data_IF_782866646762
#
_entry.id   IF_782866646762
#
_cell.length_a   1.000
_cell.length_b   1.000
_cell.length_c   1.000
_cell.angle_alpha   90.00
_cell.angle_beta   90.00
_cell.angle_gamma   90.00
#
_symmetry.space_group_name_H-M   'P 1'
#
loop_
_entity.id
_entity.type
_entity.pdbx_description
1 polymer ?
#
# COMPACT_ATOMS: atom_id res chain seq x y z
N UNK A 1 9.43 -1.54 -10.98
CA UNK A 1 10.89 -1.82 -10.40
C UNK A 1 11.01 -3.24 -9.73
N UNK A 2 11.80 -3.86 -9.83
CA UNK A 2 11.92 -4.88 -9.35
C UNK A 2 11.87 -5.15 -7.55
N UNK A 3 11.17 -6.16 -7.16
CA UNK A 3 10.81 -6.05 -6.01
C UNK A 3 10.66 -7.70 -5.19
N UNK A 4 10.41 -7.62 -4.30
CA UNK A 4 10.67 -9.20 -3.41
C UNK A 4 8.52 -9.59 -3.11
N UNK A 5 7.73 -8.63 -3.53
CA UNK A 5 6.11 -8.85 -2.85
C UNK A 5 5.92 -10.25 -3.67
N UNK A 6 6.24 -10.51 -4.94
CA UNK A 6 5.69 -11.83 -5.15
C UNK A 6 6.24 -13.33 -4.35
N UNK A 7 7.97 -13.21 -3.85
CA UNK A 7 8.61 -13.76 -3.43
C UNK A 7 7.99 -14.18 -1.89
N UNK A 8 7.48 -12.82 -0.93
CA UNK A 8 7.22 -13.09 -0.33
C UNK A 8 5.69 -13.35 0.16
N UNK A 9 4.79 -13.41 -0.40
CA UNK A 9 3.22 -14.00 -1.22
C UNK A 9 3.32 -15.52 -1.66
N UNK A 10 4.70 -15.85 -2.15
CA UNK A 10 4.60 -17.25 -2.53
C UNK A 10 5.37 -18.13 -1.01
N UNK A 11 6.17 -17.33 -0.06
CA UNK A 11 6.21 -18.02 0.54
C UNK A 11 5.34 -18.08 1.69
N UNK A 12 4.52 -16.81 1.81
CA UNK A 12 3.40 -17.34 2.80
C UNK A 12 2.01 -18.85 2.08
N UNK A 13 2.46 -19.44 1.10
CA UNK A 13 1.74 -20.33 0.37
C UNK A 13 0.27 -19.67 -0.61
N UNK A 14 0.43 -17.82 -0.51
CA UNK A 14 -0.94 -17.47 -0.89
C UNK A 14 -0.89 -17.32 -2.49
N UNK A 15 -1.85 -17.21 -2.73
CA UNK A 15 -2.53 -17.16 -4.53
C UNK A 15 -2.73 -15.42 -4.60
N UNK A 16 -2.50 -14.80 -5.93
CA UNK A 16 -2.61 -13.96 -5.85
C UNK A 16 -3.65 -13.11 -5.45
N UNK A 17 -4.70 -13.58 -5.80
CA UNK A 17 -6.17 -13.90 -5.38
C UNK A 17 -6.36 -13.31 -4.18
N UNK A 18 -6.12 -14.39 -3.10
CA UNK A 18 -5.29 -13.77 -1.88
C UNK A 18 -4.89 -13.28 -1.51
N UNK A 19 -4.24 -12.53 -1.82
CA UNK A 19 -3.01 -11.76 -1.25
C UNK A 19 -3.56 -10.47 -1.91
N UNK A 20 -4.76 -10.15 -2.90
CA UNK A 20 -4.90 -8.58 -3.40
C UNK A 20 -6.57 -8.49 -2.65
N UNK A 21 -7.14 -9.69 -1.99
CA UNK A 21 -8.21 -9.21 -0.71
C UNK A 21 -7.42 -9.23 0.02
N UNK A 22 -6.87 -9.75 0.83
CA UNK A 22 -5.86 -9.36 1.91
C UNK A 22 -5.47 -7.66 1.78
N UNK A 23 -5.17 -7.57 0.95
CA UNK A 23 -4.48 -6.19 0.63
C UNK A 23 -5.84 -4.74 0.13
N UNK A 24 -7.08 -5.47 -0.15
CA UNK A 24 -8.08 -4.46 -0.64
C UNK A 24 -7.45 -3.76 -1.82
N UNK A 25 -6.81 -4.45 -2.64
CA UNK A 25 -6.69 -4.53 -3.90
C UNK A 25 -7.29 -5.50 -5.37
N UNK A 26 -7.48 -4.92 -6.54
CA UNK A 26 -7.62 -5.96 -7.61
C UNK A 26 -6.11 -6.71 -7.68
N UNK A 27 -6.84 -8.17 -8.20
CA UNK A 27 -5.49 -9.34 -8.42
C UNK A 27 -5.00 -9.02 -9.97
N UNK A 28 -5.67 -8.25 -10.61
CA UNK A 28 -4.50 -7.50 -11.62
C UNK A 28 -3.81 -6.39 -11.55
N UNK A 29 -4.05 -5.56 -10.41
CA UNK A 29 -3.10 -4.50 -9.62
C UNK A 29 -2.04 -5.25 -9.54
N UNK A 30 -2.35 -6.26 -7.96
CA UNK A 30 -1.05 -7.11 -7.66
C UNK A 30 -0.37 -7.54 -8.89
N UNK A 31 -0.21 -8.10 -9.42
CA UNK A 31 -0.19 -8.86 -10.71
C UNK A 31 1.14 -7.48 -11.35
N UNK A 32 0.59 -6.81 -11.28
CA UNK A 32 0.96 -5.42 -12.29
C UNK A 32 2.25 -4.89 -11.22
N UNK A 33 1.88 -4.98 -9.94
CA UNK A 33 3.11 -4.56 -8.95
C UNK A 33 4.59 -5.61 -8.49
N UNK A 34 4.05 -7.09 -8.91
CA UNK A 34 4.83 -8.20 -8.94
C UNK A 34 5.55 -8.42 -10.07
N UNK A 35 4.82 -7.77 -10.62
CA UNK A 35 5.77 -7.90 -11.84
C UNK A 35 6.50 -6.58 -12.33
N UNK A 36 6.17 -5.73 -11.56
CA UNK A 36 7.54 -4.38 -11.74
C UNK A 36 6.75 -3.69 -12.82
N UNK A 37 5.27 -3.96 -13.30
CA UNK A 37 4.83 -3.22 -14.60
C UNK A 37 4.41 -1.80 -13.79
N UNK A 38 3.66 -1.73 -12.52
CA UNK A 38 3.47 -0.99 -12.29
C UNK A 38 4.17 -0.46 -10.35
N UNK A 39 4.19 0.05 -9.81
CA UNK A 39 4.71 0.46 -8.42
C UNK A 39 3.49 0.96 -7.40
N UNK A 40 3.67 0.30 -6.38
CA UNK A 40 2.74 0.66 -4.90
C UNK A 40 3.12 1.85 -4.74
N UNK A 41 1.95 2.39 -4.23
CA UNK A 41 2.10 3.62 -3.79
C UNK A 41 2.45 4.15 -2.30
N UNK A 42 3.26 4.93 -1.72
CA UNK A 42 4.53 4.56 -0.68
C UNK A 42 3.38 4.11 0.47
N UNK A 43 2.03 4.63 1.12
CA UNK A 43 1.00 3.93 1.94
C UNK A 43 0.63 2.26 1.68
N UNK A 44 0.15 1.95 0.44
CA UNK A 44 0.67 0.22 -0.18
C UNK A 44 1.32 -0.14 -0.05
N UNK A 45 2.95 0.62 -0.42
CA UNK A 45 3.94 -0.72 -0.04
C UNK A 45 4.41 -0.42 1.93
N UNK A 46 3.75 0.32 1.91
CA UNK A 46 3.90 -0.26 3.82
C UNK A 46 2.91 -1.02 4.68
N UNK A 47 1.51 -1.10 3.62
CA UNK A 47 0.94 -2.19 4.59
C UNK A 47 1.50 -3.59 3.77
N UNK A 48 1.98 -3.65 1.95
CA UNK A 48 2.66 -4.74 2.06
C UNK A 48 3.64 -5.32 3.07
N UNK A 49 4.58 -4.29 3.14
CA UNK A 49 5.52 -4.42 4.31
C UNK A 49 5.18 -4.78 5.66
N UNK A 50 3.92 -4.38 6.54
CA UNK A 50 3.36 -4.48 7.54
C UNK A 50 2.50 -6.25 7.34
N UNK A 51 1.82 -6.61 6.26
CA UNK A 51 1.76 -7.67 5.95
C UNK A 51 2.68 -9.08 6.73
N UNK A 52 3.77 -8.56 5.76
CA UNK A 52 4.69 -9.96 5.74
C UNK A 52 5.79 -9.57 6.83
N UNK A 53 5.59 -8.48 7.68
CA UNK A 53 6.33 -8.29 9.08
C UNK A 53 7.72 -7.79 8.57
N UNK A 54 8.21 -7.26 7.43
CA UNK A 54 9.44 -6.76 6.91
C UNK A 54 9.85 -5.35 6.81
N UNK A 55 11.10 -5.00 6.38
CA UNK A 55 10.79 -3.17 6.02
C UNK A 55 10.07 -3.48 4.42
N UNK A 56 10.29 -1.69 4.39
CA UNK A 56 10.09 -1.59 2.95
C UNK A 56 10.98 -1.38 1.40
N UNK A 57 12.36 -1.30 2.57
CA UNK A 57 13.60 -1.53 2.26
C UNK A 57 14.69 -2.88 1.55
N UNK A 58 13.72 -3.95 2.31
CA UNK A 58 13.25 -5.27 2.10
C UNK A 58 12.35 -5.38 0.97
N UNK A 59 11.26 -5.29 0.61
CA UNK A 59 10.55 -5.27 -0.30
C UNK A 59 11.17 -5.06 -1.84
N UNK A 60 11.76 -3.41 -1.48
CA UNK A 60 12.06 -2.59 -2.59
C UNK A 60 13.90 -3.44 -3.11
N UNK A 61 14.26 -4.40 -2.67
CA UNK A 61 15.81 -4.97 -2.88
C UNK A 61 16.92 -3.73 -2.08
N UNK A 62 16.69 -2.85 -1.30
CA UNK A 62 17.77 -1.85 -1.08
C UNK A 62 18.50 -2.49 0.39
N UNK A 63 18.21 -3.72 0.77
CA UNK A 63 18.83 -4.51 1.60
C UNK A 63 17.94 -6.13 1.81
N UNK A 64 19.45 -6.89 2.44
CA UNK A 64 18.69 -8.86 2.39
C UNK A 64 17.91 -8.66 4.13
N UNK A 65 18.69 -7.73 4.64
CA UNK A 65 18.21 -7.92 6.25
C UNK A 65 16.67 -7.61 6.24
N UNK A 66 15.62 -8.58 6.53
CA UNK A 66 14.04 -8.86 6.76
C UNK A 66 13.80 -7.35 7.71
N UNK A 67 14.46 -7.99 8.70
CA UNK A 67 14.29 -6.63 9.60
C UNK A 67 14.87 -6.59 11.24
N UNK A 68 14.44 -6.56 12.63
CA UNK A 68 15.52 -6.13 13.85
C UNK A 68 14.59 -6.58 14.87
N UNK A 69 13.96 -7.55 14.86
CA UNK A 69 13.26 -7.78 15.90
C UNK A 69 13.52 -8.02 17.52
N UNK A 70 12.87 -6.91 18.41
CA UNK A 70 13.44 -7.03 20.15
C UNK A 70 12.94 -8.50 20.62
N UNK A 71 13.85 -8.92 20.75
CA UNK A 71 13.94 -10.33 22.00
C UNK A 71 13.80 -10.20 23.39
N UNK A 72 14.76 -9.33 23.75
CA UNK A 72 15.15 -8.61 24.69
C UNK A 72 15.96 -7.31 25.18
N UNK A 73 16.41 -7.13 26.34
CA UNK A 73 16.80 -5.47 26.49
C UNK A 73 17.74 -4.93 25.52
N UNK A 74 19.08 -6.06 25.33
CA UNK A 74 20.59 -5.45 24.59
C UNK A 74 20.21 -5.64 23.01
N UNK A 75 18.69 -6.28 22.38
CA UNK A 75 18.43 -6.16 21.00
C UNK A 75 18.01 -5.24 21.04
N UNK A 76 17.10 -4.20 22.02
CA UNK A 76 15.98 -3.20 21.81
C UNK A 76 16.99 -1.80 22.34
N UNK A 77 17.84 -2.38 23.22
CA UNK A 77 19.35 -0.98 22.80
C UNK A 77 20.78 -0.93 21.65
N UNK A 78 20.80 -2.54 21.09
CA UNK A 78 21.69 -2.21 20.32
C UNK A 78 20.61 -1.57 18.50
N UNK A 79 19.27 -1.83 18.89
CA UNK A 79 18.70 -0.97 17.55
C UNK A 79 18.51 0.49 17.80
N UNK A 80 18.50 0.88 19.24
CA UNK A 80 18.42 2.55 19.25
C UNK A 80 19.49 2.89 19.05
N UNK A 81 20.52 2.44 19.32
CA UNK A 81 22.33 2.56 19.35
C UNK A 81 22.12 3.05 17.62
N UNK A 82 22.18 1.70 16.89
CA UNK A 82 21.97 1.84 15.87
C UNK A 82 21.51 3.39 14.80
N UNK A 83 19.90 3.42 15.14
CA UNK A 83 19.47 4.55 15.19
C UNK A 83 19.62 5.88 15.65
N UNK A 84 20.36 5.83 16.52
CA UNK A 84 21.11 7.35 17.16
C UNK A 84 21.82 7.51 16.43
N UNK A 85 23.04 6.55 15.81
CA UNK A 85 24.70 6.77 15.79
C UNK A 85 24.63 6.66 14.27
N UNK A 86 24.00 6.18 13.30
CA UNK A 86 24.20 5.64 11.91
C UNK A 86 22.76 6.49 11.06
N UNK A 87 23.80 7.68 10.65
CA UNK A 87 23.08 8.51 9.85
C UNK A 87 22.10 7.65 8.49
N UNK A 88 22.96 6.80 7.68
CA UNK A 88 21.68 6.03 6.96
C UNK A 88 20.38 5.26 7.52
N UNK A 89 20.91 4.85 9.13
CA UNK A 89 19.56 3.98 9.86
C UNK A 89 18.77 4.74 10.63
N UNK A 90 17.50 4.70 9.80
CA UNK A 90 16.48 5.01 10.46
C UNK A 90 15.07 4.78 10.52
N UNK A 91 13.97 4.97 11.27
CA UNK A 91 12.65 4.63 11.24
C UNK A 91 12.08 3.22 10.04
N UNK A 92 12.67 4.15 9.12
CA UNK A 92 11.93 3.44 7.56
C UNK A 92 12.31 1.71 7.56
N UNK A 93 13.62 1.81 8.02
CA UNK A 93 14.69 0.54 8.09
C UNK A 93 13.99 -0.55 8.56
N UNK A 94 13.17 -0.76 9.56
CA UNK A 94 12.12 -1.75 10.38
C UNK A 94 11.07 -2.17 9.84
N UNK A 95 10.49 -2.68 10.15
CA UNK A 95 8.93 -2.80 10.26
C UNK A 95 8.03 -2.14 11.34
N UNK A 96 6.95 -2.07 10.83
CA UNK A 96 6.17 -1.68 11.62
C UNK A 96 5.88 -2.18 12.93
N UNK A 97 5.96 -3.55 13.10
CA UNK A 97 6.27 -4.52 14.38
C UNK A 97 7.00 -4.51 15.06
N UNK A 98 8.53 -4.32 14.36
CA UNK A 98 9.65 -4.13 15.41
C UNK A 98 9.45 -2.50 16.06
N UNK A 99 9.13 -1.40 14.91
CA UNK A 99 8.84 -0.20 15.46
C UNK A 99 7.99 -0.08 16.72
N UNK A 100 6.85 -0.68 16.82
CA UNK A 100 6.06 -1.19 18.16
C UNK A 100 6.61 -1.90 19.19
N UNK A 101 6.76 -2.63 18.69
CA UNK A 101 7.58 -3.91 19.80
C UNK A 101 8.94 -3.14 20.63
N UNK A 102 9.98 -1.69 19.97
CA UNK A 102 11.09 -1.40 20.45
C UNK A 102 10.29 -0.35 21.25
N UNK A 103 8.91 0.63 20.61
CA UNK A 103 8.47 1.48 21.34
C UNK A 103 7.83 1.11 22.79
N UNK A 104 7.24 -0.07 22.99
CA UNK A 104 6.24 -0.51 24.39
C UNK A 104 7.16 -0.70 24.73
N UNK A 105 8.20 -1.64 24.50
CA UNK A 105 10.01 -1.61 25.23
C UNK A 105 9.92 -0.45 25.71
N UNK A 106 10.60 0.64 24.96
CA UNK A 106 11.27 2.37 25.18
C UNK A 106 9.99 2.09 26.46
N UNK A 107 8.56 2.36 26.43
CA UNK A 107 7.75 3.10 27.40
C UNK A 107 7.98 2.33 28.51
N UNK A 108 8.39 0.91 28.63
CA UNK A 108 8.04 0.31 29.59
C UNK A 108 9.77 0.19 30.49
N UNK A 109 10.37 0.84 29.72
CA UNK A 109 11.92 0.49 30.42
C UNK A 109 12.47 2.41 30.38
N UNK A 110 11.51 3.09 30.31
CA UNK A 110 12.14 4.46 30.28
C UNK A 110 13.16 4.87 31.57
N UNK A 111 12.66 4.45 32.70
CA UNK A 111 13.75 5.04 33.93
C UNK A 111 15.11 4.36 33.83
N UNK A 112 15.11 3.06 33.08
CA UNK A 112 16.27 2.45 32.19
C UNK A 112 17.48 3.05 31.83
N UNK A 113 16.36 3.62 30.66
CA UNK A 113 16.53 4.29 29.71
C UNK A 113 17.30 5.36 29.82
N UNK A 114 16.86 6.69 30.79
CA UNK A 114 17.44 7.70 31.62
C UNK A 114 18.86 7.61 31.94
N UNK A 115 18.41 6.20 32.98
CA UNK A 115 19.79 6.29 33.98
C UNK A 115 21.13 5.69 33.26
N UNK A 116 20.74 4.48 32.78
CA UNK A 116 21.78 3.98 31.98
C UNK A 116 22.39 4.23 30.74
N UNK A 117 21.29 4.76 29.80
CA UNK A 117 21.68 5.45 28.84
C UNK A 117 21.41 6.67 28.14
N UNK A 118 21.29 7.32 29.04
CA UNK A 118 20.48 9.06 28.64
C UNK A 118 21.12 9.67 27.22
N UNK A 119 21.90 9.40 26.49
CA UNK A 119 22.71 9.22 25.20
C UNK A 119 21.01 8.90 24.07
N UNK A 120 20.28 7.83 24.68
CA UNK A 120 19.17 7.59 23.96
C UNK A 120 18.62 8.10 23.99
N UNK A 121 17.94 9.10 25.04
CA UNK A 121 16.58 9.61 25.58
C UNK A 121 15.63 10.38 24.60
N UNK A 122 16.47 10.65 23.58
CA UNK A 122 16.23 11.82 22.66
C UNK A 122 15.28 10.77 21.44
N UNK A 123 16.49 10.05 20.92
CA UNK A 123 16.22 8.92 20.16
C UNK A 123 14.44 7.77 20.44
N UNK A 124 14.88 7.60 21.91
CA UNK A 124 13.56 6.88 22.10
C UNK A 124 12.68 7.44 22.11
N UNK A 125 12.61 8.37 22.50
CA UNK A 125 11.32 9.40 22.72
C UNK A 125 10.74 9.97 21.28
N UNK A 126 11.92 10.33 20.58
CA UNK A 126 11.51 10.47 18.93
C UNK A 126 11.08 9.25 17.90
N UNK A 127 11.39 8.09 18.73
CA UNK A 127 10.85 6.65 18.24
C UNK A 127 9.56 6.39 18.49
N UNK A 128 9.19 6.45 19.85
CA UNK A 128 7.53 6.57 20.43
C UNK A 128 6.75 7.08 19.79
N UNK A 129 7.16 8.29 19.38
CA UNK A 129 5.99 9.53 18.89
C UNK A 129 5.79 9.57 17.30
N UNK A 130 7.28 9.31 16.60
CA UNK A 130 6.69 8.88 15.76
C UNK A 130 6.03 7.42 15.17
N UNK A 131 6.27 6.24 15.96
CA UNK A 131 5.15 5.10 15.76
C UNK A 131 3.91 5.37 16.00
N UNK A 132 3.24 6.32 16.70
CA UNK A 132 2.19 6.80 17.23
C UNK A 132 1.71 7.41 16.36
N UNK A 133 2.98 8.53 15.42
CA UNK A 133 2.31 9.09 14.26
C UNK A 133 1.67 8.74 13.42
N UNK A 134 2.78 7.54 13.01
CA UNK A 134 2.75 6.97 11.68
C UNK A 134 1.41 5.86 11.83
N UNK A 135 0.84 5.26 12.92
CA UNK A 135 0.05 4.77 12.82
C UNK A 135 -1.38 5.22 12.82
N UNK A 136 -1.35 6.59 13.43
CA UNK A 136 -2.46 6.87 12.85
C UNK A 136 -2.22 7.33 11.07
N UNK A 137 -1.84 8.06 10.67
CA UNK A 137 -1.47 8.23 9.45
C UNK A 137 -1.52 6.98 8.30
N UNK A 138 -1.17 5.45 8.14
CA UNK A 138 -1.18 4.61 8.13
C UNK A 138 -2.73 4.19 8.23
N UNK A 139 -3.66 4.24 9.13
CA UNK A 139 -4.99 4.38 9.47
C UNK A 139 -5.76 4.30 8.39
N UNK A 140 -5.37 5.88 8.20
CA UNK A 140 -6.19 7.19 7.51
C UNK A 140 -6.06 7.12 5.92
N UNK A 141 -4.57 6.75 5.55
CA UNK A 141 -4.35 6.05 4.21
C UNK A 141 -4.99 4.53 3.71
N UNK A 142 -5.15 4.06 4.77
CA UNK A 142 -5.72 2.53 4.67
C UNK A 142 -7.22 2.99 4.73
N UNK A 143 -7.97 2.92 5.02
CA UNK A 143 -9.59 3.48 5.45
C UNK A 143 -9.30 4.44 3.73
N UNK A 144 -8.95 5.75 2.87
CA UNK A 144 -9.37 5.95 2.64
C UNK A 144 -8.74 5.28 1.19
N UNK A 145 -8.21 4.62 1.00
CA UNK A 145 -7.96 3.16 -0.06
C UNK A 145 -9.17 2.63 -0.13
N UNK A 146 -9.59 2.04 0.51
CA UNK A 146 -10.22 0.84 0.99
C UNK A 146 -11.89 1.29 0.31
N UNK A 147 -12.29 2.58 0.90
CA UNK A 147 -12.80 3.45 0.19
C UNK A 147 -13.06 3.72 -1.31
N UNK A 148 -12.06 4.27 -1.83
CA UNK A 148 -12.27 4.08 -3.19
C UNK A 148 -12.08 2.63 -3.94
N UNK A 149 -11.45 2.05 -2.91
CA UNK A 149 -11.81 0.21 -4.04
C UNK A 149 -13.41 0.09 -3.78
N UNK A 150 -13.74 0.33 -2.87
CA UNK A 150 -15.56 0.06 -2.93
C UNK A 150 -16.25 0.66 -4.24
N UNK A 151 -15.88 1.77 -4.08
CA UNK A 151 -16.52 2.79 -5.07
C UNK A 151 -16.24 2.19 -7.09
N UNK A 152 -14.75 1.79 -6.91
CA UNK A 152 -14.74 1.21 -8.18
C UNK A 152 -15.00 -0.32 -8.21
N UNK A 153 -15.27 -0.75 -7.32
CA UNK A 153 -16.07 -2.54 -7.30
C UNK A 153 -17.50 -2.07 -7.96
N UNK A 154 -18.07 -0.97 -7.06
CA UNK A 154 -19.70 -0.72 -7.25
C UNK A 154 -19.75 -0.12 -8.90
N UNK A 155 -18.82 0.54 -9.22
CA UNK A 155 -18.77 1.10 -10.93
C UNK A 155 -18.65 -0.32 -11.56
N UNK A 156 -17.90 -1.24 -11.38
CA UNK A 156 -17.59 -2.17 -11.91
C UNK A 156 -18.44 -3.44 -11.91
N UNK A 157 -19.49 -3.17 -11.03
CA UNK A 157 -20.45 -4.11 -10.54
C UNK A 157 -21.91 -3.62 -11.49
N UNK A 158 -22.24 -2.05 -11.77
CA UNK A 158 -22.92 -1.50 -12.71
C UNK A 158 -22.89 -2.01 -14.03
N UNK A 159 -21.47 -2.36 -14.20
CA UNK A 159 -21.05 -2.85 -16.24
C UNK A 159 -21.33 -3.94 -15.91
N UNK A 160 -21.74 -4.88 -15.28
CA UNK A 160 -21.56 -6.14 -15.12
C UNK A 160 -23.05 -6.78 -15.15
N UNK A 161 -23.80 -5.48 -14.66
CA UNK A 161 -25.05 -6.37 -14.41
C UNK A 161 -26.41 -6.22 -15.97
N UNK A 162 -25.87 -5.78 -16.42
CA UNK A 162 -26.03 -5.58 -17.79
C UNK A 162 -25.00 -7.21 -18.97
N UNK A 163 -26.16 -7.86 -18.98
CA UNK A 163 -24.85 -9.14 -20.49
C UNK A 163 -24.72 -8.16 -21.77
N UNK A 164 -23.23 -7.53 -21.36
CA UNK A 164 -23.05 -5.74 -22.14
C UNK A 164 -21.42 -6.56 -22.57
N UNK A 165 -21.28 -6.39 -23.53
CA UNK A 165 -19.53 -6.38 -23.97
C UNK A 165 -19.34 -4.71 -24.16
N UNK A 166 -19.29 -4.59 -23.24
CA UNK A 166 -18.80 -2.45 -23.08
C UNK A 166 -17.43 -2.80 -23.34
N UNK A 167 -17.62 -1.02 -23.00
CA UNK A 167 -16.31 -0.46 -21.95
C UNK A 167 -15.76 -0.73 -20.98
N UNK A 168 -14.36 -1.35 -20.73
CA UNK A 168 -13.45 -1.17 -19.08
C UNK A 168 -13.67 -0.31 -18.44
N UNK A 169 -14.17 -0.42 -16.82
CA UNK A 169 -13.49 0.33 -16.33
C UNK A 169 -12.49 1.78 -16.64
N UNK A 170 -10.78 0.78 -17.17
CA UNK A 170 -10.43 1.98 -17.12
C UNK A 170 -10.27 2.95 -18.27
N UNK A 171 -11.49 2.49 -19.66
CA UNK A 171 -12.20 3.29 -20.74
C UNK A 171 -12.51 3.91 -20.14
N UNK A 172 -13.89 3.90 -19.28
CA UNK A 172 -14.54 4.97 -18.74
C UNK A 172 -13.91 5.85 -17.98
N UNK A 173 -12.71 5.40 -17.07
CA UNK A 173 -12.04 6.28 -16.38
C UNK A 173 -11.55 7.34 -17.00
N UNK A 174 -10.55 6.85 -18.43
CA UNK A 174 -10.08 7.90 -19.51
C UNK A 174 -10.39 8.31 -20.07
N UNK A 175 -12.28 8.26 -20.47
CA UNK A 175 -13.41 9.36 -20.19
C UNK A 175 -13.39 10.39 -19.94
N UNK A 176 -13.79 9.94 -18.56
CA UNK A 176 -14.24 11.02 -17.72
C UNK A 176 -12.86 11.85 -17.06
N UNK A 177 -11.34 11.32 -17.55
CA UNK A 177 -10.51 12.17 -17.38
C UNK A 177 -10.08 13.22 -18.20
N UNK A 178 -10.20 12.53 -19.86
CA UNK A 178 -10.72 13.56 -21.24
C UNK A 178 -11.77 14.59 -20.69
N UNK A 179 -12.76 14.27 -20.45
CA UNK A 179 -14.06 15.08 -20.34
C UNK A 179 -13.45 16.21 -19.45
N UNK A 180 -12.67 16.11 -18.25
CA UNK A 180 -12.71 17.33 -17.52
C UNK A 180 -11.01 17.96 -17.96
N UNK A 181 -10.73 17.79 -18.64
CA UNK A 181 -9.72 18.43 -19.64
C UNK A 181 -9.90 18.86 -20.38
N UNK A 182 -10.90 18.81 -21.37
CA UNK A 182 -11.52 19.29 -22.52
C UNK A 182 -12.65 20.92 -22.12
N UNK A 183 -12.92 20.10 -20.83
CA UNK A 183 -14.42 21.09 -20.28
C UNK A 183 -15.62 20.84 -20.64
N UNK A 184 -16.56 21.16 -20.19
CA UNK A 184 -17.68 20.68 -20.48
C UNK A 184 -18.69 20.94 -21.68
N UNK A 185 -18.49 21.89 -21.98
CA UNK A 185 -18.85 21.65 -23.27
C UNK A 185 -18.67 21.19 -24.70
N UNK A 186 -17.07 20.67 -24.67
CA UNK A 186 -16.74 20.25 -25.31
C UNK A 186 -16.94 18.70 -24.97
N UNK A 187 -16.62 18.23 -24.00
CA UNK A 187 -17.51 17.12 -23.58
C UNK A 187 -19.10 16.72 -23.62
N UNK A 188 -20.00 17.68 -23.79
CA UNK A 188 -21.06 17.97 -24.39
C UNK A 188 -21.53 17.92 -25.49
N UNK A 189 -20.67 18.54 -26.65
CA UNK A 189 -21.01 18.05 -27.73
C UNK A 189 -20.48 16.78 -28.44
N UNK A 190 -19.24 16.10 -27.32
CA UNK A 190 -19.09 14.74 -27.67
C UNK A 190 -20.01 13.43 -27.56
N UNK A 191 -20.81 14.03 -26.42
CA UNK A 191 -21.77 13.00 -25.89
C UNK A 191 -22.84 13.13 -26.70
N UNK A 192 -22.96 14.84 -27.16
CA UNK A 192 -24.52 14.42 -28.00
C UNK A 192 -23.76 13.75 -29.21
N UNK A 193 -22.72 13.82 -29.92
CA UNK A 193 -22.30 13.16 -31.28
C UNK A 193 -21.84 11.55 -30.69
N UNK A 194 -21.82 10.94 -29.64
CA UNK A 194 -22.11 10.01 -29.84
C UNK A 194 -22.98 8.90 -29.58
N UNK A 195 -24.47 9.75 -29.21
CA UNK A 195 -26.09 9.38 -29.23
C UNK A 195 -26.34 9.31 -30.02
N UNK A 196 -25.83 10.39 -31.52
CA UNK A 196 -26.31 9.69 -32.76
C UNK A 196 -25.34 9.16 -33.81
N UNK A 197 -24.50 8.12 -33.10
CA UNK A 197 -24.38 6.70 -33.59
C UNK A 197 -25.11 5.84 -33.74
N UNK A 198 -25.16 5.18 -34.72
CA UNK A 198 -25.98 4.02 -34.15
C UNK A 198 -25.54 2.88 -33.41
N UNK A 199 -26.38 2.33 -32.60
CA UNK A 199 -26.15 1.38 -31.87
C UNK A 199 -25.97 -0.28 -32.65
N UNK A 200 -25.28 -0.43 -32.58
CA UNK A 200 -25.42 -1.86 -33.77
C UNK A 200 -25.83 -2.78 -32.17
N UNK A 201 -27.44 -2.98 -33.14
CA UNK A 201 -28.16 -4.18 -32.23
C UNK A 201 -27.37 -5.19 -32.97
N UNK A 202 -26.75 -5.82 -32.46
CA UNK A 202 -26.17 -7.36 -32.56
C UNK A 202 -27.16 -8.14 -32.37
N UNK A 203 -27.93 -8.21 -33.76
CA UNK A 203 -29.20 -9.08 -33.90
C UNK A 203 -28.51 -10.51 -33.58
N UNK A 204 -28.57 -11.37 -32.62
CA UNK A 204 -28.04 -12.37 -32.72
C UNK A 204 -28.50 -13.60 -33.56
N UNK A 205 -28.63 -13.42 -34.84
CA UNK A 205 -28.36 -14.37 -35.38
C UNK A 205 -28.20 -15.66 -35.28
N UNK A 206 -28.82 -16.52 -34.67
CA UNK A 206 -28.40 -17.90 -34.68
C UNK A 206 -27.29 -18.63 -34.64
N UNK A 207 -27.81 -19.44 -32.95
CA UNK A 207 -26.90 -20.40 -32.72
C UNK A 207 -28.07 -21.48 -32.31
#
# INVERSE_FOLDING_TARGET
>A
MENRIAELRKEKNMTLKQLAEELNIRDNTLSQYETGKRNPQSGLLQEIANFFGVSMEYILKATDKRDYPIVDNSSAIELLEKIANEKEFNYSHISKNTALNLSLWIINNMDYIKEQHPNLLYTASFLVKSTISENKILQHYSEMRKKQFKIVDEIDDILLEREFYGASVEQVLEFLHQSERIGYEHTKKLMEYIRQLPTDEYEDEDF
#
